data_IF_543475769087
#
_entry.id   IF_543475769087
#
_cell.length_a   1.000
_cell.length_b   1.000
_cell.length_c   1.000
_cell.angle_alpha   90.00
_cell.angle_beta   90.00
_cell.angle_gamma   90.00
#
_symmetry.space_group_name_H-M   'P 1'
#
loop_
_entity.id
_entity.type
_entity.pdbx_description
1 polymer ?
#
# COMPACT_ATOMS: atom_id res chain seq x y z
N UNK A 1 -5.62 5.02 17.07
CA UNK A 1 -6.18 4.73 15.90
C UNK A 1 -6.04 5.30 14.78
N UNK A 2 -6.06 5.04 13.57
CA UNK A 2 -5.68 5.70 12.06
C UNK A 2 -7.07 5.85 11.34
N UNK A 3 -7.28 6.83 11.14
CA UNK A 3 -8.44 7.88 10.41
C UNK A 3 -8.87 6.92 9.00
N UNK A 4 -9.85 6.58 8.95
CA UNK A 4 -10.03 6.23 7.32
C UNK A 4 -10.64 7.59 6.22
N UNK A 5 -9.89 7.90 5.34
CA UNK A 5 -10.17 9.21 4.71
C UNK A 5 -10.83 8.83 3.62
N UNK A 6 -11.03 10.59 2.90
CA UNK A 6 -11.78 10.68 1.54
C UNK A 6 -10.98 9.96 0.48
N UNK A 7 -11.16 9.81 -0.73
CA UNK A 7 -9.88 9.41 -1.80
C UNK A 7 -9.27 10.85 -1.80
N UNK A 8 -10.12 12.31 -1.94
CA UNK A 8 -9.15 13.62 -2.18
C UNK A 8 -8.34 13.36 -1.26
N UNK A 9 -8.37 13.28 0.63
CA UNK A 9 -7.26 13.24 1.66
C UNK A 9 -6.53 11.99 1.54
N UNK A 10 -6.90 10.95 0.84
CA UNK A 10 -5.78 9.85 0.93
C UNK A 10 -4.82 10.11 -0.18
N UNK A 11 -4.91 10.71 -0.79
CA UNK A 11 -4.46 11.23 -2.30
C UNK A 11 -3.06 11.77 -2.47
N UNK A 12 -3.91 13.02 -1.27
CA UNK A 12 -3.40 14.39 -1.09
C UNK A 12 -2.33 14.24 0.45
N UNK A 13 -2.51 13.64 1.04
CA UNK A 13 -1.89 13.32 2.55
C UNK A 13 -0.53 11.98 1.82
N UNK A 14 -1.17 10.87 1.41
CA UNK A 14 0.37 10.54 0.62
C UNK A 14 0.95 11.00 -0.58
N UNK A 15 0.87 12.39 -0.92
CA UNK A 15 1.73 12.67 -1.90
C UNK A 15 2.33 13.81 -0.95
N UNK A 16 1.74 14.28 0.09
CA UNK A 16 2.47 14.79 1.19
C UNK A 16 3.84 14.37 1.61
N UNK A 17 3.67 13.11 2.34
CA UNK A 17 4.95 12.02 2.74
C UNK A 17 6.21 12.11 1.77
N UNK A 18 6.28 12.37 0.67
CA UNK A 18 7.35 12.27 -0.53
C UNK A 18 7.25 13.39 -1.32
N UNK A 19 6.72 14.37 -1.05
CA UNK A 19 6.60 16.05 -1.64
C UNK A 19 6.11 15.70 -3.16
N UNK A 20 5.21 14.88 -3.17
CA UNK A 20 4.42 14.83 -4.49
C UNK A 20 5.50 14.30 -5.41
N UNK A 21 6.80 13.30 -4.79
CA UNK A 21 7.53 12.64 -5.76
C UNK A 21 7.02 10.75 -5.57
N UNK A 22 7.79 10.36 -6.43
CA UNK A 22 7.25 8.48 -6.67
C UNK A 22 8.26 8.22 -5.17
N UNK A 23 7.26 7.66 -4.60
CA UNK A 23 8.10 6.75 -3.58
C UNK A 23 9.21 5.70 -3.70
N UNK A 24 8.83 4.99 -5.07
CA UNK A 24 9.92 4.12 -5.41
C UNK A 24 11.64 4.73 -4.95
N UNK A 25 12.90 3.70 -4.48
CA UNK A 25 13.82 4.83 -4.58
C UNK A 25 14.79 5.00 -5.61
N UNK A 26 15.16 6.67 -5.72
CA UNK A 26 15.85 6.65 -7.03
C UNK A 26 14.95 6.69 -7.91
N UNK A 27 13.78 6.54 -7.98
CA UNK A 27 12.99 7.40 -8.88
C UNK A 27 12.86 8.69 -8.83
N UNK A 28 12.99 9.38 -9.58
CA UNK A 28 12.67 11.05 -9.84
C UNK A 28 11.77 11.48 -10.43
N UNK A 29 10.41 10.87 -10.86
CA UNK A 29 9.35 11.44 -11.24
C UNK A 29 7.98 11.57 -10.48
N UNK A 30 7.66 12.70 -10.65
CA UNK A 30 6.38 13.11 -10.26
C UNK A 30 4.97 11.97 -9.94
N UNK A 31 4.84 11.58 -8.66
CA UNK A 31 4.01 10.87 -8.78
C UNK A 31 2.34 10.95 -9.50
N UNK A 32 1.77 10.46 -9.61
CA UNK A 32 0.76 10.57 -10.79
C UNK A 32 -0.91 10.13 -9.74
N UNK A 33 -0.32 8.54 -9.22
CA UNK A 33 -1.62 7.87 -8.53
C UNK A 33 -1.34 7.64 -6.78
N UNK A 34 -2.52 7.55 -6.48
CA UNK A 34 -2.26 7.04 -5.20
C UNK A 34 -2.71 5.25 -5.18
N UNK A 35 -1.61 4.95 -5.08
CA UNK A 35 -1.38 2.98 -4.94
C UNK A 35 -1.68 2.72 -3.79
N UNK A 36 -2.86 1.73 -3.66
CA UNK A 36 -3.71 1.06 -3.09
C UNK A 36 -2.33 0.20 -2.50
N UNK A 37 -1.79 -0.05 -1.11
CA UNK A 37 -0.16 -1.06 -1.46
C UNK A 37 -1.58 -2.62 -1.02
N UNK A 38 -2.31 -2.72 -0.36
CA UNK A 38 -3.41 -3.69 -0.19
C UNK A 38 -4.12 -3.71 -1.46
N UNK A 39 -4.66 -4.70 -1.71
CA UNK A 39 -5.61 -4.14 -2.95
C UNK A 39 -6.95 -3.81 -1.73
N UNK A 40 -7.93 -3.04 -2.61
CA UNK A 40 -9.24 -2.85 -2.22
C UNK A 40 -9.79 -3.80 -1.91
N UNK A 41 -9.90 -4.50 -2.47
CA UNK A 41 -10.91 -6.30 -2.73
C UNK A 41 -10.80 -6.66 -1.38
N UNK A 42 -9.35 -6.37 -0.36
CA UNK A 42 -9.30 -7.17 0.81
C UNK A 42 -9.83 -5.99 1.93
N UNK A 43 -10.72 -4.81 1.74
CA UNK A 43 -11.21 -4.30 2.63
C UNK A 43 -12.83 -4.26 2.86
N UNK A 44 -13.42 -3.93 3.34
CA UNK A 44 -14.42 -3.81 3.19
C UNK A 44 -14.88 -2.24 3.21
N UNK A 45 -14.22 -1.09 3.36
CA UNK A 45 -14.48 -0.17 3.14
C UNK A 45 -13.27 0.32 2.01
N UNK A 46 -13.13 -0.37 1.23
CA UNK A 46 -12.02 -0.06 -0.31
C UNK A 46 -10.30 0.30 0.65
N UNK A 47 -10.32 0.61 1.73
CA UNK A 47 -8.88 0.57 2.40
C UNK A 47 -8.17 1.99 2.06
N UNK A 48 -8.97 2.93 2.46
CA UNK A 48 -8.36 4.31 2.01
C UNK A 48 -8.10 4.85 3.68
N UNK A 49 -6.48 4.50 4.00
CA UNK A 49 -5.99 4.43 5.40
C UNK A 49 -4.65 5.15 4.25
N UNK A 50 -4.21 5.84 5.46
CA UNK A 50 -2.68 6.53 4.92
C UNK A 50 -1.63 5.68 4.87
N UNK A 51 -1.95 4.13 5.91
CA UNK A 51 -0.54 3.74 6.04
C UNK A 51 -0.90 2.51 4.90
N UNK A 52 -2.16 2.66 3.55
CA UNK A 52 -1.93 1.69 2.89
C UNK A 52 -2.21 2.64 1.67
N UNK A 53 -1.02 3.88 1.51
CA UNK A 53 -1.23 4.62 0.38
C UNK A 53 0.38 4.69 -0.43
N UNK A 54 0.55 4.53 -1.53
CA UNK A 54 1.40 4.61 -1.57
C UNK A 54 1.75 5.45 -3.24
N UNK A 55 2.40 7.08 -2.91
CA UNK A 55 2.32 7.68 -4.17
C UNK A 55 3.20 7.14 -5.07
N UNK A 56 2.89 6.98 -6.75
CA UNK A 56 3.78 6.40 -7.33
C UNK A 56 3.27 7.34 -8.70
N UNK A 57 4.43 7.47 -9.76
CA UNK A 57 4.50 7.54 -11.10
C UNK A 57 3.82 6.99 -11.78
N UNK A 58 3.29 6.34 -12.91
CA UNK A 58 2.77 6.16 -14.24
C UNK A 58 3.67 4.81 -14.06
N UNK A 59 4.83 4.40 -14.33
CA UNK A 59 5.28 3.39 -14.58
C UNK A 59 5.40 2.44 -13.14
N UNK A 60 6.12 3.30 -12.15
CA UNK A 60 5.60 1.96 -11.05
C UNK A 60 4.57 1.85 -10.06
N UNK A 61 3.75 2.97 -10.78
CA UNK A 61 2.11 1.93 -10.71
C UNK A 61 1.77 0.94 -11.02
N UNK A 62 2.62 0.61 -12.28
CA UNK A 62 1.98 -0.67 -13.22
C UNK A 62 2.97 -1.35 -12.24
N UNK A 63 4.56 -1.30 -12.29
CA UNK A 63 5.38 -2.40 -11.79
C UNK A 63 4.79 -2.90 -10.30
N UNK A 64 3.91 -2.19 -9.85
CA UNK A 64 3.36 -2.06 -7.89
C UNK A 64 1.91 -2.98 -8.19
N UNK A 65 1.39 -3.15 -9.27
CA UNK A 65 0.56 -4.06 -9.24
C UNK A 65 0.15 -5.31 -10.49
N UNK A 66 1.64 -4.95 -10.84
CA UNK A 66 1.89 -6.74 -11.23
C UNK A 66 3.13 -7.31 -10.64
N UNK A 67 3.03 -7.14 -9.04
CA UNK A 67 3.47 -7.47 -7.84
C UNK A 67 5.54 -7.58 -8.29
N UNK A 68 6.02 -6.35 -8.85
CA UNK A 68 7.42 -6.23 -9.21
C UNK A 68 8.12 -6.14 -7.70
N UNK A 69 7.30 -5.15 -7.37
CA UNK A 69 7.37 -4.70 -5.48
C UNK A 69 6.46 -5.58 -4.94
N UNK A 70 6.79 -5.99 -3.50
CA UNK A 70 5.68 -6.55 -2.94
C UNK A 70 5.17 -5.34 -2.51
N UNK A 71 4.00 -6.30 -1.32
CA UNK A 71 3.44 -4.70 -0.25
C UNK A 71 4.53 -4.03 0.96
N UNK A 72 5.12 -5.42 1.18
CA UNK A 72 6.17 -4.68 1.98
C UNK A 72 7.39 -3.93 2.41
N UNK A 73 7.99 -3.92 0.70
CA UNK A 73 8.90 -3.44 0.06
C UNK A 73 8.02 -1.97 -0.09
N UNK A 74 7.05 -1.93 -0.70
CA UNK A 74 6.20 -0.16 -1.23
C UNK A 74 5.99 0.12 0.30
N UNK A 75 5.57 -0.84 1.21
CA UNK A 75 5.38 -0.25 2.31
C UNK A 75 6.65 0.85 3.25
N UNK A 76 7.94 0.01 2.80
CA UNK A 76 9.29 0.62 3.43
C UNK A 76 10.06 1.30 2.43
N UNK A 77 9.50 1.90 1.16
CA UNK A 77 9.73 3.00 0.53
C UNK A 77 9.10 3.90 0.38
N UNK A 78 7.89 3.77 1.46
CA UNK A 78 6.69 5.11 1.97
C UNK A 78 7.50 5.74 3.60
N UNK A 79 8.09 4.69 3.85
CA UNK A 79 9.00 5.34 5.52
C UNK A 79 8.32 4.69 6.01
N UNK A 80 7.68 3.88 5.72
CA UNK A 80 6.41 2.97 7.17
C UNK A 80 6.92 1.58 7.52
N UNK A 81 6.49 0.99 8.71
CA UNK A 81 7.03 -0.10 9.08
C UNK A 81 6.28 -1.42 8.39
N UNK A 82 6.31 -2.07 7.93
CA UNK A 82 5.66 -3.59 7.60
C UNK A 82 4.81 -4.05 9.02
N UNK A 83 5.45 -3.89 10.31
CA UNK A 83 4.93 -4.57 11.10
C UNK A 83 3.58 -3.57 11.57
N UNK A 84 3.61 -2.67 11.33
CA UNK A 84 2.52 -1.85 11.73
C UNK A 84 1.26 -1.46 10.80
N UNK A 85 1.60 -2.20 9.42
CA UNK A 85 0.42 -2.00 8.45
C UNK A 85 -0.65 -2.49 9.35
N UNK A 86 -1.72 -1.49 9.39
CA UNK A 86 -3.46 -1.95 9.28
C UNK A 86 -3.48 -3.70 8.60
N UNK A 87 -4.16 -4.52 9.20
CA UNK A 87 -4.49 -5.82 8.48
C UNK A 87 -5.98 -5.46 8.05
N UNK A 88 -5.84 -6.05 6.71
CA UNK A 88 -7.28 -5.71 5.89
C UNK A 88 -8.59 -6.48 6.34
N UNK A 89 -9.66 -6.13 6.04
CA UNK A 89 -10.92 -6.93 6.93
C UNK A 89 -11.31 -8.24 6.20
N UNK A 90 -10.92 -8.30 5.09
CA UNK A 90 -11.00 -9.44 4.58
C UNK A 90 -9.70 -11.00 5.21
N UNK A 91 -8.76 -10.44 5.95
CA UNK A 91 -7.49 -11.48 6.27
C UNK A 91 -7.75 -11.19 7.83
N UNK A 92 -8.79 -11.09 8.21
CA UNK A 92 -8.93 -10.85 10.11
C UNK A 92 -8.54 -12.33 10.56
N UNK A 93 -8.96 -13.22 10.20
CA UNK A 93 -9.29 -14.56 9.85
C UNK A 93 -8.13 -15.29 10.05
N UNK A 94 -7.04 -14.73 9.20
CA UNK A 94 -5.47 -15.03 9.46
C UNK A 94 -4.95 -14.74 10.91
N UNK A 95 -4.03 -16.41 11.10
CA UNK A 95 -3.30 -15.54 12.43
C UNK A 95 -2.44 -14.70 12.17
N UNK A 96 -1.77 -14.05 12.92
CA UNK A 96 -0.85 -13.52 12.60
C UNK A 96 0.51 -13.42 12.07
N UNK A 97 0.58 -14.94 12.24
CA UNK A 97 2.37 -15.12 11.46
C UNK A 97 2.04 -15.78 10.25
N UNK A 98 -0.10 -16.39 9.76
CA UNK A 98 -0.11 -16.78 8.45
C UNK A 98 0.10 -15.38 7.70
N UNK A 99 -0.36 -14.24 8.46
CA UNK A 99 -0.60 -13.01 7.60
C UNK A 99 0.92 -12.17 7.80
N UNK A 100 1.51 -12.49 8.38
CA UNK A 100 3.15 -12.21 7.88
C UNK A 100 4.14 -12.87 6.97
N UNK A 101 3.52 -14.05 6.55
CA UNK A 101 4.13 -14.88 6.04
C UNK A 101 3.42 -14.40 4.71
N UNK A 102 2.42 -14.54 4.43
CA UNK A 102 2.11 -13.50 2.98
C UNK A 102 2.19 -12.60 2.50
N UNK A 103 2.48 -11.37 3.51
CA UNK A 103 2.65 -10.06 3.71
C UNK A 103 4.30 -9.97 3.09
N UNK A 104 5.61 -11.36 3.49
CA UNK A 104 6.39 -10.99 2.93
C UNK A 104 7.08 -11.52 1.80
N UNK A 105 6.01 -12.80 1.63
CA UNK A 105 6.00 -13.52 0.08
C UNK A 105 5.35 -12.35 -0.76
N UNK A 106 4.50 -11.41 -0.93
CA UNK A 106 4.12 -10.44 -1.73
C UNK A 106 3.01 -11.62 -2.25
N UNK A 107 1.97 -11.95 -1.44
CA UNK A 107 0.94 -12.86 -1.87
C UNK A 107 -0.25 -12.51 -1.30
N UNK A 108 -0.30 -11.40 -0.47
CA UNK A 108 -1.45 -11.01 -0.01
C UNK A 108 -2.40 -10.30 -0.78
N UNK A 109 -2.02 -9.63 -1.92
CA UNK A 109 -3.12 -8.91 -3.03
C UNK A 109 -3.16 -10.09 -3.89
N UNK A 110 -3.37 -11.55 -3.99
CA UNK A 110 -3.29 -12.74 -4.49
C UNK A 110 -4.63 -13.63 -3.60
N UNK A 111 -4.82 -13.07 -2.81
CA UNK A 111 -5.86 -13.95 -1.45
C UNK A 111 -7.21 -13.82 -2.03
N UNK A 112 -7.51 -15.28 -2.03
CA UNK A 112 -8.66 -15.26 -2.76
C UNK A 112 -9.02 -15.95 -4.17
N UNK A 113 -8.15 -15.66 -4.80
CA UNK A 113 -8.06 -15.83 -6.52
C UNK A 113 -8.00 -17.61 -6.32
#
# INVERSE_FOLDING_TARGET
MEKYLSRIEFKKRGFMRTNGMCCVPGCKEHAVDAHHIMDRKLWNDGGYYLSNCAPVCEKHHLDCEQGIYTPAQVTVFCGMNPLNARKPDKLKQLTDEEYAELFSLGLINKWGE
#
